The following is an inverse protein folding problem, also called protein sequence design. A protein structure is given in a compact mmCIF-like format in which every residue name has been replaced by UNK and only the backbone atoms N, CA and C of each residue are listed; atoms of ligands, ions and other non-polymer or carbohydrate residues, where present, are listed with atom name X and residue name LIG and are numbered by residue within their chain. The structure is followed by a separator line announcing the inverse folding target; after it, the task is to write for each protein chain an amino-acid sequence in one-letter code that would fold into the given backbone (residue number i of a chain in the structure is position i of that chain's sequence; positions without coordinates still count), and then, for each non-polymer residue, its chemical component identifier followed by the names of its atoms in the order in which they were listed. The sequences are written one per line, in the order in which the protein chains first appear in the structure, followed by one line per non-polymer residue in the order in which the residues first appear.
data_IF_865635755500
#
_entry.id   IF_865635755500
#
_cell.length_a   1.000
_cell.length_b   1.000
_cell.length_c   1.000
_cell.angle_alpha   90.00
_cell.angle_beta   90.00
_cell.angle_gamma   90.00
#
_symmetry.space_group_name_H-M   'P 1'
#
loop_
_entity.id
_entity.type
_entity.pdbx_description
1 polymer ?
#
# COMPACT_ATOMS: atom_id res chain seq x y z
N UNK A 1 31.01 7.47 17.13
CA UNK A 1 29.92 8.16 18.34
C UNK A 1 29.37 9.51 17.94
N UNK A 2 29.54 10.52 17.59
CA UNK A 2 28.98 11.79 16.94
C UNK A 2 27.43 11.40 16.43
N UNK A 3 26.35 12.48 17.16
CA UNK A 3 25.33 11.79 16.69
C UNK A 3 23.97 13.14 16.29
N UNK A 4 25.16 14.14 16.46
CA UNK A 4 24.40 15.30 16.41
C UNK A 4 24.92 15.60 15.19
N UNK A 5 24.00 17.04 14.81
CA UNK A 5 24.13 18.04 13.55
C UNK A 5 25.42 18.58 12.68
N UNK A 6 26.24 18.91 14.55
CA UNK A 6 27.53 19.42 14.26
C UNK A 6 28.46 18.08 13.47
N UNK A 7 28.25 16.72 14.11
CA UNK A 7 29.10 15.67 13.49
C UNK A 7 29.36 15.61 11.59
N UNK A 8 27.79 16.00 11.38
CA UNK A 8 27.97 15.99 9.77
C UNK A 8 28.33 17.11 9.21
N UNK A 9 28.16 18.14 9.70
CA UNK A 9 28.99 19.79 9.61
C UNK A 9 30.14 19.38 9.34
N UNK A 10 30.78 19.09 10.64
CA UNK A 10 32.74 18.37 10.55
C UNK A 10 33.14 17.75 9.77
N UNK A 11 32.55 16.45 9.11
CA UNK A 11 32.87 15.83 8.17
C UNK A 11 33.04 16.36 6.99
N UNK A 12 31.83 16.40 6.61
CA UNK A 12 31.80 17.40 5.55
C UNK A 12 32.80 18.69 5.45
N UNK A 13 33.11 19.31 6.23
CA UNK A 13 34.16 20.33 5.99
C UNK A 13 35.35 19.62 6.07
N UNK A 14 35.65 18.35 6.94
CA UNK A 14 37.06 17.62 6.89
C UNK A 14 37.21 17.04 5.20
N UNK A 15 36.11 16.38 4.61
CA UNK A 15 36.20 16.12 3.22
C UNK A 15 36.48 17.04 2.12
N UNK A 16 35.87 18.16 2.56
CA UNK A 16 36.51 19.35 1.44
C UNK A 16 37.52 19.80 1.55
N UNK A 17 38.01 19.87 3.32
CA UNK A 17 39.99 20.53 3.65
C UNK A 17 40.75 18.93 2.72
N UNK A 18 40.17 17.88 2.84
CA UNK A 18 41.12 16.81 2.23
C UNK A 18 41.08 17.18 0.67
N UNK A 19 40.37 17.02 0.19
CA UNK A 19 40.27 17.55 -1.40
C UNK A 19 40.92 18.76 -1.93
N UNK A 20 41.05 19.56 -1.20
CA UNK A 20 41.74 20.56 -1.52
C UNK A 20 43.31 21.06 -1.31
N UNK A 21 43.43 20.13 -0.42
CA UNK A 21 44.81 20.42 0.16
C UNK A 21 45.54 19.18 0.11
N UNK A 22 44.63 17.48 -0.18
CA UNK A 22 45.21 16.64 -0.08
C UNK A 22 45.43 15.49 -1.45
N UNK A 23 44.50 16.44 -2.22
CA UNK A 23 44.45 15.64 -3.95
C UNK A 23 45.83 15.40 -4.34
N UNK A 24 46.94 15.73 -4.65
CA UNK A 24 48.14 15.36 -4.71
C UNK A 24 48.63 14.44 -4.06
N UNK A 25 48.37 14.43 -2.92
CA UNK A 25 49.17 12.94 -2.14
C UNK A 25 47.98 11.70 -2.53
N UNK A 26 46.71 12.01 -2.71
CA UNK A 26 45.81 11.18 -3.09
C UNK A 26 46.34 10.39 -4.22
N UNK A 27 46.25 11.65 -5.55
CA UNK A 27 46.77 11.01 -6.81
C UNK A 27 47.91 9.74 -6.80
N UNK A 28 48.64 9.97 -5.85
CA UNK A 28 50.03 8.91 -5.21
C UNK A 28 49.57 7.63 -5.01
N UNK A 29 48.42 7.17 -4.35
CA UNK A 29 47.78 6.02 -4.33
C UNK A 29 47.60 4.65 -4.93
N UNK A 30 48.12 3.78 -5.35
CA UNK A 30 48.03 3.36 -6.46
C UNK A 30 46.55 2.32 -6.21
N UNK A 31 45.85 2.16 -7.36
CA UNK A 31 44.39 1.61 -7.22
C UNK A 31 44.62 0.43 -6.38
N UNK A 32 45.40 -0.36 -6.48
CA UNK A 32 45.24 -1.67 -6.21
C UNK A 32 44.93 -1.69 -4.71
N UNK A 33 45.80 -0.63 -3.86
CA UNK A 33 45.14 0.07 -2.45
C UNK A 33 43.99 0.45 -2.61
N UNK A 34 43.72 0.42 -3.34
CA UNK A 34 42.15 1.50 -3.13
C UNK A 34 40.67 0.42 -3.45
N UNK A 35 41.08 -0.12 -4.52
CA UNK A 35 40.57 -2.06 -4.67
C UNK A 35 40.57 -3.08 -3.28
N UNK A 36 41.99 -2.78 -2.60
CA UNK A 36 42.02 -3.42 -1.96
C UNK A 36 40.76 -3.21 -0.14
N UNK A 37 40.53 -1.79 -0.07
CA UNK A 37 39.86 -1.10 0.97
C UNK A 37 38.29 -1.22 0.48
N UNK A 38 38.07 -1.60 -0.75
CA UNK A 38 36.88 -1.00 -1.25
C UNK A 38 36.62 -3.29 -1.04
N UNK A 39 37.56 -3.88 -1.43
CA UNK A 39 36.91 -5.44 -0.80
C UNK A 39 37.02 -5.49 0.70
N UNK A 40 37.54 -4.82 1.49
CA UNK A 40 37.48 -4.99 2.98
C UNK A 40 36.40 -4.40 3.23
N UNK A 41 35.52 -2.92 2.60
CA UNK A 41 34.75 -2.12 3.23
C UNK A 41 32.95 -3.73 2.41
N UNK A 42 33.29 -3.89 1.40
CA UNK A 42 32.01 -4.80 0.77
C UNK A 42 31.75 -6.15 1.60
N UNK A 43 33.46 -6.71 2.30
CA UNK A 43 33.16 -7.73 2.84
C UNK A 43 32.37 -7.43 4.48
N UNK A 44 32.83 -6.62 4.94
CA UNK A 44 32.49 -5.65 6.34
C UNK A 44 31.10 -4.96 6.12
N UNK A 45 30.28 -4.70 5.37
CA UNK A 45 28.98 -4.29 4.76
C UNK A 45 27.91 -5.18 4.55
N UNK A 46 28.70 -6.09 3.88
CA UNK A 46 27.52 -7.33 3.42
C UNK A 46 27.06 -8.05 4.50
N UNK A 47 25.71 -7.92 4.54
CA UNK A 47 24.53 -8.55 5.03
C UNK A 47 24.60 -10.25 5.16
N UNK A 48 24.73 -11.33 5.82
CA UNK A 48 25.16 -12.48 5.53
C UNK A 48 23.77 -13.05 6.63
N UNK A 49 22.91 -12.07 7.19
CA UNK A 49 21.56 -11.82 7.46
C UNK A 49 20.90 -12.37 6.37
N UNK A 50 20.96 -11.75 5.48
CA UNK A 50 19.57 -11.26 4.41
C UNK A 50 19.68 -12.71 3.35
N UNK A 51 20.80 -13.81 3.48
CA UNK A 51 20.61 -15.07 3.03
C UNK A 51 19.82 -15.91 4.02
N UNK A 52 19.85 -15.72 5.49
CA UNK A 52 18.89 -16.60 6.31
C UNK A 52 17.54 -16.08 5.98
N UNK A 53 17.28 -15.47 5.89
CA UNK A 53 15.72 -14.44 5.83
C UNK A 53 14.86 -14.65 4.50
N UNK A 54 16.15 -14.61 3.37
CA UNK A 54 15.27 -14.68 2.24
C UNK A 54 13.92 -15.71 1.76
N UNK A 55 13.96 -16.81 2.50
CA UNK A 55 13.04 -17.68 2.47
C UNK A 55 11.71 -17.62 3.81
N UNK A 56 11.63 -16.29 4.17
CA UNK A 56 10.99 -15.67 4.85
C UNK A 56 9.95 -14.01 4.56
N UNK A 57 11.14 -13.63 3.48
CA UNK A 57 10.83 -12.55 3.06
C UNK A 57 9.53 -12.72 1.87
N UNK A 58 8.48 -11.84 1.64
CA UNK A 58 7.22 -11.90 0.19
C UNK A 58 8.22 -11.62 -0.91
N UNK A 59 7.62 -12.32 -1.72
CA UNK A 59 8.53 -12.33 -3.12
C UNK A 59 8.50 -11.12 -4.08
N UNK A 60 7.53 -10.05 -3.74
CA UNK A 60 7.52 -8.56 -4.10
C UNK A 60 9.06 -8.03 -3.38
N UNK A 61 9.60 -8.14 -2.15
CA UNK A 61 10.71 -7.95 -2.00
C UNK A 61 11.72 -7.74 -2.19
N UNK A 62 11.64 -10.04 -2.43
CA UNK A 62 13.16 -10.24 -3.34
C UNK A 62 13.20 -9.26 -4.76
N UNK A 63 12.33 -9.61 -5.37
CA UNK A 63 12.28 -8.81 -6.98
C UNK A 63 12.63 -7.18 -6.88
N UNK A 64 12.17 -6.26 -5.80
CA UNK A 64 12.69 -5.44 -5.39
C UNK A 64 14.44 -5.38 -5.38
N UNK A 65 14.72 -6.40 -4.55
CA UNK A 65 16.42 -6.36 -4.19
C UNK A 65 16.99 -6.88 -5.34
N UNK A 66 17.01 -7.47 -5.91
CA UNK A 66 17.22 -7.87 -7.38
C UNK A 66 17.24 -6.97 -8.78
N UNK A 67 16.10 -6.62 -8.35
CA UNK A 67 15.63 -5.38 -9.65
C UNK A 67 17.03 -4.17 -9.22
N UNK A 68 17.04 -3.44 -7.53
CA UNK A 68 18.15 -2.77 -7.01
C UNK A 68 19.46 -3.19 -7.58
N UNK A 69 19.28 -4.20 -7.43
CA UNK A 69 20.94 -4.79 -7.34
C UNK A 69 21.49 -4.83 -8.45
N UNK A 70 20.96 -5.11 -9.48
CA UNK A 70 21.20 -5.30 -11.28
C UNK A 70 21.27 -3.81 -11.68
N UNK A 71 20.43 -2.65 -11.29
CA UNK A 71 20.26 -1.78 -11.72
C UNK A 71 21.28 -0.67 -11.04
N UNK A 72 22.31 -1.26 -9.88
CA UNK A 72 23.45 -0.71 -9.00
C UNK A 72 24.69 -0.73 -10.20
N UNK A 73 24.95 -2.44 -10.74
CA UNK A 73 25.78 -2.87 -11.33
C UNK A 73 25.57 -2.55 -12.96
N UNK A 74 24.56 -1.89 -13.60
CA UNK A 74 24.36 -1.63 -15.13
C UNK A 74 24.32 -0.43 -15.29
N UNK A 75 24.27 0.51 -14.33
CA UNK A 75 24.20 2.05 -14.36
C UNK A 75 24.70 2.43 -13.26
N UNK A 76 24.44 2.86 -12.15
CA UNK A 76 24.92 3.53 -11.10
C UNK A 76 23.90 3.80 -9.97
N UNK A 77 25.04 3.83 -8.83
CA UNK A 77 24.08 3.61 -6.93
C UNK A 77 22.94 4.78 -7.17
N UNK A 78 23.33 6.02 -7.87
CA UNK A 78 22.12 6.96 -7.61
C UNK A 78 21.16 6.63 -8.33
N UNK A 79 21.01 5.67 -9.60
CA UNK A 79 20.19 5.67 -10.25
C UNK A 79 19.21 4.58 -9.76
N UNK A 80 20.01 3.32 -8.78
CA UNK A 80 19.72 2.30 -8.95
C UNK A 80 18.28 2.66 -7.19
N UNK A 81 19.21 3.52 -6.09
CA UNK A 81 18.74 4.22 -5.34
C UNK A 81 17.21 4.66 -5.38
N UNK A 82 16.71 5.58 -6.46
CA UNK A 82 16.15 6.26 -6.82
C UNK A 82 14.83 5.04 -7.47
N UNK A 83 14.86 4.56 -8.68
CA UNK A 83 14.13 3.26 -9.10
C UNK A 83 13.76 2.69 -7.97
N UNK A 84 14.79 1.97 -6.85
CA UNK A 84 14.37 1.12 -5.68
C UNK A 84 13.19 1.89 -5.09
N UNK A 85 13.58 2.98 -4.42
CA UNK A 85 12.06 3.95 -3.68
C UNK A 85 11.25 4.02 -5.00
N UNK A 86 11.26 4.52 -5.86
CA UNK A 86 9.96 4.40 -6.53
C UNK A 86 9.02 3.28 -6.89
N UNK A 87 10.09 1.82 -7.31
CA UNK A 87 8.80 0.45 -7.23
C UNK A 87 8.71 0.17 -6.02
N UNK A 88 9.57 -0.05 -5.04
CA UNK A 88 9.25 -0.18 -3.17
C UNK A 88 7.73 0.65 -2.68
N UNK A 89 7.84 1.72 -2.95
CA UNK A 89 6.73 2.87 -3.00
C UNK A 89 5.14 2.23 -3.71
N UNK A 90 5.61 2.02 -4.88
CA UNK A 90 4.49 1.22 -5.73
C UNK A 90 4.11 -0.28 -5.19
N UNK A 91 4.99 -1.02 -4.55
CA UNK A 91 4.65 -2.42 -4.23
C UNK A 91 3.83 -2.34 -2.65
N UNK A 92 4.42 -1.37 -2.09
CA UNK A 92 4.12 -0.75 -0.57
C UNK A 92 2.47 -0.32 -0.64
N UNK A 93 2.37 0.62 -1.50
CA UNK A 93 0.79 1.14 -2.45
C UNK A 93 -0.15 0.28 -2.64
N UNK A 94 0.27 -0.66 -3.39
CA UNK A 94 -0.11 -1.71 -3.63
C UNK A 94 -0.80 -3.09 -3.09
N UNK A 95 -0.17 -3.49 -2.06
CA UNK A 95 -0.08 -4.77 -1.07
C UNK A 95 -1.17 -3.74 -0.35
N UNK A 96 -1.12 -2.68 0.16
CA UNK A 96 -1.73 -1.84 1.70
C UNK A 96 -2.94 -1.62 0.53
N UNK A 97 -3.26 -1.44 -0.41
CA UNK A 97 -4.48 -1.38 -1.29
C UNK A 97 -5.22 -2.37 -1.68
N UNK A 98 -4.75 -3.31 -1.40
CA UNK A 98 -5.56 -4.89 -1.48
C UNK A 98 -6.01 -5.22 0.11
N UNK A 99 -5.65 -4.49 0.91
CA UNK A 99 -6.70 -5.05 2.53
C UNK A 99 -7.79 -4.44 2.80
N UNK A 100 -8.53 -5.13 2.20
CA UNK A 100 -9.96 -5.25 2.15
C UNK A 100 -10.48 -6.74 3.10
N UNK A 101 -11.08 -5.83 4.40
CA UNK A 101 -11.44 -6.98 5.09
C UNK A 101 -13.03 -6.60 5.69
N UNK A 102 -13.48 -7.33 6.04
CA UNK A 102 -15.44 -7.58 6.53
C UNK A 102 -15.34 -8.33 7.51
N UNK A 103 -15.87 -7.24 8.33
CA UNK A 103 -16.76 -8.26 9.79
C UNK A 103 -18.29 -8.49 9.29
N UNK A 104 -18.15 -10.17 10.10
CA UNK A 104 -19.78 -10.38 9.47
C UNK A 104 -20.09 -10.86 11.05
N UNK A 105 -21.80 -9.95 11.20
CA UNK A 105 -22.34 -10.30 12.45
C UNK A 105 -23.76 -10.54 12.17
N UNK A 106 -24.99 -11.32 12.22
CA UNK A 106 -25.93 -11.31 12.62
C UNK A 106 -26.53 -10.78 13.64
N UNK A 107 -27.54 -9.93 13.53
CA UNK A 107 -28.83 -9.13 14.40
C UNK A 107 -29.47 -10.27 14.85
N UNK A 108 -30.22 -9.44 15.93
CA UNK A 108 -31.67 -10.27 16.65
C UNK A 108 -32.53 -10.05 15.81
N UNK A 109 -32.86 -10.19 14.80
CA UNK A 109 -33.67 -9.71 13.81
C UNK A 109 -33.11 -10.38 12.32
N UNK A 110 -32.46 -10.99 12.54
CA UNK A 110 -31.92 -12.22 11.48
C UNK A 110 -31.38 -11.57 10.35
N UNK A 111 -30.70 -10.04 10.59
CA UNK A 111 -30.25 -9.07 9.27
C UNK A 111 -29.18 -9.34 9.40
N UNK A 112 -28.35 -9.83 8.23
CA UNK A 112 -26.62 -10.11 8.16
C UNK A 112 -26.15 -8.70 8.13
N UNK A 113 -24.76 -8.13 8.54
CA UNK A 113 -24.42 -7.39 8.78
C UNK A 113 -23.00 -7.74 8.29
N UNK A 114 -22.49 -6.77 7.11
CA UNK A 114 -21.16 -6.55 6.89
C UNK A 114 -20.31 -5.52 6.77
N UNK A 115 -19.47 -5.59 7.82
CA UNK A 115 -18.71 -4.13 7.89
C UNK A 115 -17.43 -4.13 7.14
N UNK A 116 -17.21 -3.19 6.82
CA UNK A 116 -16.29 -3.49 5.44
C UNK A 116 -15.41 -2.38 5.99
N UNK A 117 -13.67 -2.78 6.12
CA UNK A 117 -12.94 -2.08 6.42
C UNK A 117 -11.46 -1.80 5.45
N UNK A 118 -11.30 -0.95 5.11
CA UNK A 118 -9.72 -0.58 3.86
C UNK A 118 -10.94 0.11 2.42
N UNK A 119 -10.07 0.47 1.95
CA UNK A 119 -10.57 1.28 0.66
C UNK A 119 -11.21 0.41 -0.43
N UNK A 120 -12.24 0.77 -1.28
CA UNK A 120 -13.11 -0.20 -1.89
C UNK A 120 -12.40 0.80 -3.19
N UNK A 121 -11.90 -0.13 -4.32
CA UNK A 121 -11.47 0.48 -5.88
C UNK A 121 -11.80 -0.61 -6.52
N UNK A 122 -10.89 -0.51 -7.62
CA UNK A 122 -10.80 -1.10 -8.68
C UNK A 122 -9.98 -2.23 -8.47
N UNK A 123 -8.75 -2.50 -7.81
CA UNK A 123 -7.73 -3.62 -7.41
C UNK A 123 -8.47 -4.40 -5.70
N UNK A 124 -9.34 -3.73 -5.52
CA UNK A 124 -9.99 -4.24 -4.25
C UNK A 124 -10.98 -5.24 -4.35
N UNK A 125 -11.90 -4.99 -5.98
CA UNK A 125 -13.20 -5.51 -5.91
C UNK A 125 -13.41 -7.09 -6.05
N UNK A 126 -12.38 -7.92 -6.70
CA UNK A 126 -11.79 -9.13 -6.47
C UNK A 126 -12.42 -9.60 -4.90
N UNK A 127 -11.71 -9.09 -4.23
CA UNK A 127 -11.26 -9.65 -2.38
C UNK A 127 -12.76 -8.81 -2.11
N UNK A 128 -13.22 -7.71 -2.20
CA UNK A 128 -14.48 -7.26 -2.03
C UNK A 128 -15.51 -8.08 -1.92
N UNK A 129 -15.78 -8.97 -3.23
CA UNK A 129 -16.55 -9.47 -4.15
C UNK A 129 -16.66 -11.07 -3.07
N UNK A 130 -15.29 -11.53 -2.85
CA UNK A 130 -15.20 -12.76 -2.36
C UNK A 130 -15.50 -13.18 -0.82
N UNK A 131 -15.82 -11.92 -0.20
CA UNK A 131 -16.18 -12.01 1.28
C UNK A 131 -17.92 -12.43 1.40
N UNK A 132 -18.77 -12.20 0.52
CA UNK A 132 -20.40 -12.04 0.41
C UNK A 132 -20.64 -13.51 -0.24
N UNK A 133 -21.58 -14.23 0.63
CA UNK A 133 -22.11 -15.50 0.16
C UNK A 133 -23.39 -15.23 -0.31
N UNK A 134 -23.70 -14.56 -1.53
CA UNK A 134 -25.33 -14.27 -1.71
C UNK A 134 -25.98 -15.84 -1.92
N UNK A 135 -25.78 -17.06 -1.56
CA UNK A 135 -26.53 -18.27 -1.41
C UNK A 135 -26.97 -18.35 -0.39
N UNK A 136 -26.08 -18.61 1.22
CA UNK A 136 -26.36 -18.69 2.19
C UNK A 136 -26.85 -17.47 2.79
N UNK A 137 -26.54 -16.25 2.45
CA UNK A 137 -27.19 -15.32 3.37
C UNK A 137 -28.11 -14.71 3.75
N UNK A 138 -29.23 -14.21 4.36
CA UNK A 138 -30.76 -13.93 5.19
C UNK A 138 -31.50 -12.92 3.61
N UNK A 139 -32.59 -12.66 3.88
CA UNK A 139 -33.36 -12.00 2.52
C UNK A 139 -32.85 -10.37 2.81
N UNK A 140 -32.16 -10.33 4.08
CA UNK A 140 -32.03 -8.79 4.00
C UNK A 140 -30.44 -8.87 4.44
N UNK A 141 -29.85 -7.62 3.77
CA UNK A 141 -28.29 -7.81 4.38
C UNK A 141 -27.89 -6.60 4.20
N UNK A 142 -27.16 -5.70 5.20
CA UNK A 142 -26.35 -4.57 5.46
C UNK A 142 -25.13 -4.65 5.60
N UNK A 143 -24.53 -3.96 4.16
CA UNK A 143 -22.99 -3.64 3.73
C UNK A 143 -22.85 -2.41 4.53
N UNK A 144 -22.11 -1.81 5.72
CA UNK A 144 -21.76 -1.07 6.43
C UNK A 144 -20.40 -0.44 6.06
N UNK A 145 -20.14 1.08 5.81
CA UNK A 145 -18.71 1.34 5.33
C UNK A 145 -18.54 2.70 5.93
N UNK A 146 -18.83 2.34 7.19
CA UNK A 146 -18.12 3.34 8.37
C UNK A 146 -16.82 3.54 8.25
N UNK A 147 -16.09 2.28 8.23
CA UNK A 147 -14.47 2.36 8.17
C UNK A 147 -14.10 2.10 6.53
N UNK A 148 -14.63 2.33 5.76
CA UNK A 148 -14.13 1.86 4.40
C UNK A 148 -15.00 3.13 3.33
N UNK A 149 -14.04 3.67 2.25
CA UNK A 149 -14.47 4.31 1.15
C UNK A 149 -14.14 4.20 0.08
N UNK A 150 -15.55 4.29 -1.40
CA UNK A 150 -15.79 4.07 -2.12
C UNK A 150 -14.89 5.30 -3.13
N UNK A 151 -13.97 4.44 -3.55
CA UNK A 151 -12.99 5.90 -4.31
C UNK A 151 -12.79 5.78 -5.43
N UNK A 152 -13.37 4.86 -6.86
CA UNK A 152 -13.69 5.11 -8.15
C UNK A 152 -15.06 4.34 -8.73
N UNK A 153 -15.41 4.56 -9.92
CA UNK A 153 -16.33 4.38 -10.91
C UNK A 153 -16.38 2.84 -10.60
N UNK A 154 -15.56 2.06 -10.61
CA UNK A 154 -15.50 0.64 -10.77
C UNK A 154 -15.70 0.17 -9.23
N UNK A 155 -15.77 0.68 -8.45
CA UNK A 155 -15.99 0.26 -6.91
C UNK A 155 -17.47 0.11 -6.54
N UNK A 156 -18.59 1.67 -7.78
CA UNK A 156 -19.45 1.73 -7.96
C UNK A 156 -20.23 0.90 -8.56
N UNK A 157 -19.59 0.24 -9.82
CA UNK A 157 -20.33 -0.79 -10.69
C UNK A 157 -19.84 -2.20 -10.05
N UNK A 158 -19.00 -2.65 -9.13
CA UNK A 158 -18.83 -3.69 -8.07
C UNK A 158 -20.44 -3.75 -7.11
N UNK A 159 -20.62 -2.54 -6.75
CA UNK A 159 -21.53 -2.71 -5.63
C UNK A 159 -23.33 -2.91 -6.22
N UNK A 160 -23.31 -2.48 -7.84
CA UNK A 160 -24.58 -2.62 -8.41
C UNK A 160 -24.36 -4.11 -8.94
N UNK A 161 -23.16 -4.23 -9.12
CA UNK A 161 -23.64 -5.76 -9.65
C UNK A 161 -23.42 -7.10 -8.93
N UNK A 162 -23.06 -6.50 -7.11
CA UNK A 162 -23.54 -7.00 -6.29
C UNK A 162 -24.87 -6.76 -5.53
N UNK A 163 -25.27 -5.66 -5.62
CA UNK A 163 -26.94 -5.32 -5.60
C UNK A 163 -27.80 -6.12 -6.38
N UNK A 164 -27.39 -6.22 -7.67
CA UNK A 164 -28.37 -7.38 -8.79
C UNK A 164 -27.97 -8.91 -8.66
N UNK A 165 -26.75 -8.83 -8.00
CA UNK A 165 -26.74 -10.73 -7.69
C UNK A 165 -27.68 -10.99 -6.39
N UNK A 166 -27.71 -10.28 -5.50
CA UNK A 166 -28.93 -10.26 -4.68
C UNK A 166 -30.43 -9.79 -4.62
N UNK A 167 -30.66 -9.62 -5.90
CA UNK A 167 -32.26 -9.32 -6.40
C UNK A 167 -32.17 -10.51 -6.83
N UNK A 168 -31.46 -10.69 -7.43
CA UNK A 168 -31.44 -12.36 -8.66
C UNK A 168 -32.01 -13.33 -7.81
N UNK A 169 -31.60 -13.32 -6.36
CA UNK A 169 -31.84 -14.14 -5.25
C UNK A 169 -33.27 -14.32 -4.61
N UNK A 170 -33.90 -13.12 -4.83
CA UNK A 170 -34.83 -12.29 -4.47
C UNK A 170 -34.54 -12.18 -2.77
N UNK A 171 -33.39 -11.61 -2.32
CA UNK A 171 -32.95 -11.16 -1.41
C UNK A 171 -32.42 -9.61 -1.47
N UNK A 172 -32.70 -8.57 -0.50
CA UNK A 172 -32.19 -6.90 -0.72
C UNK A 172 -30.75 -7.03 0.13
N UNK A 173 -30.38 -5.71 -0.56
CA UNK A 173 -29.04 -5.39 -0.05
C UNK A 173 -29.56 -4.00 0.70
N UNK A 174 -28.89 -3.70 1.49
CA UNK A 174 -28.55 -1.81 1.91
C UNK A 174 -27.68 -1.84 2.19
N UNK A 175 -27.10 -0.58 2.18
CA UNK A 175 -25.78 0.22 2.02
C UNK A 175 -25.81 0.85 3.62
N UNK A 176 -25.04 0.95 4.52
CA UNK A 176 -25.16 2.15 5.28
C UNK A 176 -23.75 3.15 5.71
N UNK A 177 -23.36 4.32 6.13
CA UNK A 177 -22.46 4.90 6.22
C UNK A 177 -21.73 5.24 5.00
N UNK A 178 -22.28 5.54 3.82
CA UNK A 178 -21.61 6.31 3.25
C UNK A 178 -21.33 7.46 3.01
N UNK A 179 -19.78 7.84 2.60
CA UNK A 179 -18.96 9.55 2.75
C UNK A 179 -19.89 10.04 1.52
N UNK A 180 -20.02 10.99 2.02
CA UNK A 180 -20.75 12.34 1.40
C UNK A 180 -20.43 12.15 -0.03
N UNK A 181 -19.35 11.99 -0.64
CA UNK A 181 -18.56 11.96 -2.03
C UNK A 181 -19.04 10.82 -2.91
N UNK A 182 -19.32 9.40 -1.69
CA UNK A 182 -19.80 8.27 -2.39
C UNK A 182 -21.53 7.95 -2.93
N UNK A 183 -22.07 9.22 -1.85
CA UNK A 183 -23.65 9.15 -2.03
C UNK A 183 -23.87 10.48 -3.50
N UNK A 184 -22.60 11.15 -3.70
CA UNK A 184 -22.86 11.83 -4.51
C UNK A 184 -22.62 10.89 -6.28
N UNK A 185 -21.27 10.42 -6.21
CA UNK A 185 -21.08 9.09 -6.92
C UNK A 185 -21.86 8.43 -7.43
N UNK A 186 -22.82 7.53 -6.24
CA UNK A 186 -24.24 7.18 -6.60
C UNK A 186 -24.89 7.87 -7.31
N UNK A 187 -25.20 9.03 -6.38
CA UNK A 187 -26.42 9.80 -7.57
C UNK A 187 -26.07 9.78 -8.85
N UNK A 188 -24.68 10.24 -9.27
CA UNK A 188 -24.75 10.23 -10.69
C UNK A 188 -24.70 9.22 -11.22
N UNK A 189 -24.71 7.81 -11.10
CA UNK A 189 -24.73 6.64 -11.41
C UNK A 189 -26.22 6.32 -11.33
N UNK A 190 -27.62 6.83 -10.71
CA UNK A 190 -28.67 6.63 -10.01
C UNK A 190 -29.60 6.26 -11.67
N UNK A 191 -29.13 6.77 -12.00
CA UNK A 191 -29.84 5.85 -13.85
C UNK A 191 -29.46 3.96 -14.13
N UNK A 192 -28.02 3.83 -12.83
CA UNK A 192 -27.92 2.63 -13.48
C UNK A 192 -28.23 1.67 -11.96
N UNK A 193 -28.62 1.89 -10.62
CA UNK A 193 -28.41 1.24 -9.30
C UNK A 193 -29.60 1.81 -8.53
N UNK A 194 -30.50 0.38 -8.57
CA UNK A 194 -31.37 0.51 -7.49
C UNK A 194 -30.40 0.29 -5.88
N UNK A 195 -29.77 0.88 -5.38
CA UNK A 195 -29.23 0.66 -4.19
C UNK A 195 -29.76 1.25 -3.18
N UNK A 196 -30.77 0.49 -2.10
CA UNK A 196 -31.34 1.26 -1.12
C UNK A 196 -30.04 1.63 -0.09
N UNK A 197 -29.86 2.94 0.22
CA UNK A 197 -29.20 3.72 0.96
C UNK A 197 -29.57 3.73 2.19
N UNK A 198 -29.27 3.12 3.34
CA UNK A 198 -30.02 3.52 4.72
C UNK A 198 -29.16 5.00 5.23
N UNK A 199 -29.93 5.86 5.87
CA UNK A 199 -29.10 6.79 6.44
C UNK A 199 -29.37 6.93 7.68
N UNK A 200 -28.59 7.06 8.23
CA UNK A 200 -28.55 6.69 9.94
C UNK A 200 -28.08 8.63 10.52
N UNK A 201 -29.09 8.91 11.26
CA UNK A 201 -29.24 10.12 11.45
C UNK A 201 -27.92 10.62 12.37
N UNK A 202 -27.63 9.67 13.53
CA UNK A 202 -26.78 9.98 14.20
C UNK A 202 -24.90 9.67 13.82
N UNK A 203 -24.62 9.40 12.62
CA UNK A 203 -23.72 9.03 12.00
C UNK A 203 -23.18 10.26 11.26
N UNK A 204 -22.20 10.86 11.91
CA UNK A 204 -21.48 12.21 11.01
C UNK A 204 -19.89 11.28 10.89
N UNK A 205 -19.59 11.80 9.12
CA UNK A 205 -17.67 11.30 9.28
C UNK A 205 -17.27 12.37 9.53
N UNK A 206 -16.14 12.00 10.47
CA UNK A 206 -15.54 12.79 10.71
C UNK A 206 -14.61 13.70 9.53
N UNK A 207 -14.44 15.11 9.62
CA UNK A 207 -14.10 15.59 8.32
C UNK A 207 -12.56 16.36 9.09
N UNK A 208 -11.32 15.50 8.63
CA UNK A 208 -10.76 16.09 9.28
C UNK A 208 -10.41 17.29 8.62
N UNK A 209 -9.95 18.38 9.71
CA UNK A 209 -9.67 19.74 9.23
C UNK A 209 -8.44 19.92 8.97
#
# INVERSE_FOLDING_TARGET
GGRGRLSGITAALALLAFILFASTYIEMIPIAALVGVMFMVVIGTFAWSTFKIINKVPLSDIFVIVLVTALTVIFDLAIAVISGVIVSALVFAWENSLMIRARKHTDDHGIKHYEIYGPLFFGSIELFNSKFDVKDDPKEVVVDFAESRVVDQSAIEALNKLAERYQKNGKTIHLRHLSADCVKLIKRAEKICDVNVLEDPDYFVAIDD
#
